data_IF_316452663901
#
_entry.id   IF_316452663901
#
_cell.length_a   1.000
_cell.length_b   1.000
_cell.length_c   1.000
_cell.angle_alpha   90.00
_cell.angle_beta   90.00
_cell.angle_gamma   90.00
#
_symmetry.space_group_name_H-M   'P 1'
#
loop_
_entity.id
_entity.type
_entity.pdbx_description
1 polymer ?
#
# COMPACT_ATOMS: atom_id res chain seq x y z
N UNK A 1 -35.14 1.28 -1.60
CA UNK A 1 -33.81 0.39 -1.90
C UNK A 1 -33.02 1.27 -1.98
N UNK A 2 -31.75 1.36 -1.45
CA UNK A 2 -31.40 2.86 -1.36
C UNK A 2 -30.41 2.83 -2.68
N UNK A 3 -30.45 4.30 -3.15
CA UNK A 3 -30.25 4.75 -5.00
C UNK A 3 -28.64 4.68 -5.31
N UNK A 4 -27.74 4.37 -3.67
CA UNK A 4 -26.44 4.39 -4.07
C UNK A 4 -25.72 3.26 -4.58
N UNK A 5 -26.45 1.93 -4.57
CA UNK A 5 -25.78 0.61 -5.44
C UNK A 5 -25.75 0.79 -6.37
N UNK A 6 -26.68 1.62 -7.41
CA UNK A 6 -26.56 1.10 -8.75
C UNK A 6 -25.29 1.64 -9.27
N UNK A 7 -24.96 3.05 -9.06
CA UNK A 7 -24.12 4.01 -9.97
C UNK A 7 -22.83 2.82 -9.83
N UNK A 8 -22.92 2.58 -8.59
CA UNK A 8 -21.16 1.65 -8.17
C UNK A 8 -21.17 0.34 -8.77
N UNK A 9 -22.25 -0.43 -8.99
CA UNK A 9 -22.46 -1.88 -9.65
C UNK A 9 -22.04 -1.23 -11.29
N UNK A 10 -22.85 -0.43 -11.67
CA UNK A 10 -22.68 -0.09 -13.10
C UNK A 10 -21.27 -0.30 -13.43
N UNK A 11 -20.64 0.85 -12.34
CA UNK A 11 -18.98 1.31 -12.64
C UNK A 11 -18.24 0.01 -12.83
N UNK A 12 -18.67 -0.98 -12.00
CA UNK A 12 -17.64 -2.38 -11.53
C UNK A 12 -17.95 -3.33 -13.03
N UNK A 13 -19.25 -2.93 -13.20
CA UNK A 13 -19.96 -4.26 -14.97
C UNK A 13 -19.09 -3.31 -16.04
N UNK A 14 -19.08 -1.92 -15.98
CA UNK A 14 -18.47 -1.37 -17.32
C UNK A 14 -16.91 -1.38 -17.25
N UNK A 15 -15.97 -1.66 -15.70
CA UNK A 15 -14.88 -2.13 -16.16
C UNK A 15 -14.17 -3.61 -16.12
N UNK A 16 -15.43 -4.61 -16.53
CA UNK A 16 -15.12 -5.85 -16.88
C UNK A 16 -15.50 -7.07 -15.46
N UNK A 17 -15.82 -6.36 -14.43
CA UNK A 17 -16.02 -7.02 -13.32
C UNK A 17 -16.90 -7.27 -12.75
N UNK A 18 -17.50 -8.80 -12.06
CA UNK A 18 -18.87 -9.01 -11.37
C UNK A 18 -18.94 -8.13 -10.21
N UNK A 19 -20.32 -7.18 -10.39
CA UNK A 19 -20.47 -6.75 -9.09
C UNK A 19 -20.86 -7.22 -8.52
N UNK A 20 -21.05 -8.52 -8.19
CA UNK A 20 -21.01 -9.41 -6.70
C UNK A 20 -19.50 -9.31 -5.79
N UNK A 21 -18.38 -8.58 -6.68
CA UNK A 21 -17.09 -8.63 -6.12
C UNK A 21 -16.73 -7.26 -5.12
N UNK A 22 -17.78 -6.20 -5.18
CA UNK A 22 -17.69 -4.91 -4.89
C UNK A 22 -18.48 -5.46 -3.50
N UNK A 23 -17.96 -5.25 -2.00
CA UNK A 23 -18.54 -5.11 -0.53
C UNK A 23 -19.27 -3.42 -0.80
N UNK A 24 -20.14 -3.77 0.30
CA UNK A 24 -21.18 -3.45 0.13
C UNK A 24 -20.38 -1.86 1.39
N UNK A 25 -20.55 -0.71 0.70
CA UNK A 25 -20.13 0.60 1.30
C UNK A 25 -18.74 0.84 0.87
N UNK A 26 -18.55 -0.07 -0.29
CA UNK A 26 -17.27 0.12 -1.45
C UNK A 26 -17.72 0.85 -2.78
N UNK A 27 -16.55 1.52 -3.52
CA UNK A 27 -16.81 2.00 -4.73
C UNK A 27 -15.64 1.52 -5.47
N UNK A 28 -15.68 1.19 -6.65
CA UNK A 28 -14.40 1.32 -7.92
C UNK A 28 -13.94 2.31 -7.85
N UNK A 29 -12.18 2.38 -7.45
CA UNK A 29 -11.58 3.64 -8.09
C UNK A 29 -10.17 3.33 -8.85
N UNK A 30 -10.18 4.10 -9.27
CA UNK A 30 -8.47 4.14 -10.52
C UNK A 30 -7.35 4.35 -9.63
N UNK A 31 -7.71 5.25 -8.48
CA UNK A 31 -6.25 5.83 -7.92
C UNK A 31 -5.95 4.84 -6.79
N UNK A 32 -4.91 4.63 -6.31
CA UNK A 32 -4.17 4.10 -5.71
C UNK A 32 -4.51 3.74 -4.20
N UNK A 33 -5.17 2.82 -3.78
CA UNK A 33 -6.15 2.74 -2.34
C UNK A 33 -4.83 2.71 -1.24
N UNK A 34 -4.91 4.21 -0.48
CA UNK A 34 -4.09 3.81 0.73
C UNK A 34 -4.83 3.53 1.71
N UNK A 35 -4.09 2.78 2.69
CA UNK A 35 -4.25 2.09 3.87
C UNK A 35 -3.35 2.21 5.06
N UNK A 36 -3.58 3.00 5.72
CA UNK A 36 -2.76 3.13 6.89
C UNK A 36 -3.46 2.71 7.82
N UNK A 37 -2.70 2.28 9.00
CA UNK A 37 -3.28 2.05 10.77
C UNK A 37 -2.94 2.91 11.62
N UNK A 38 -3.24 3.95 11.80
CA UNK A 38 -2.86 5.12 12.66
C UNK A 38 -2.49 6.09 11.36
N UNK A 39 -1.73 7.12 12.21
CA UNK A 39 -1.26 8.94 11.68
C UNK A 39 0.53 8.13 11.13
N UNK A 40 0.29 8.76 9.90
CA UNK A 40 1.40 8.80 8.47
C UNK A 40 2.73 9.61 9.25
N UNK A 41 3.75 8.41 9.45
CA UNK A 41 5.05 9.18 10.10
C UNK A 41 5.99 9.97 9.81
N UNK A 42 6.08 11.09 10.10
CA UNK A 42 6.99 12.39 9.54
C UNK A 42 8.84 11.64 9.61
N UNK A 43 9.49 11.34 9.03
CA UNK A 43 11.02 10.48 8.70
C UNK A 43 11.57 11.83 8.68
N UNK A 44 12.50 12.03 9.03
CA UNK A 44 13.86 12.64 8.68
C UNK A 44 14.83 11.89 7.92
N UNK A 45 15.38 11.90 6.62
CA UNK A 45 16.20 11.04 6.09
C UNK A 45 17.39 11.10 6.66
N UNK A 46 17.97 11.81 7.45
CA UNK A 46 19.42 12.04 7.60
C UNK A 46 19.77 10.94 9.05
N UNK A 47 18.39 11.28 9.82
CA UNK A 47 18.80 10.41 10.63
C UNK A 47 18.02 8.79 11.10
N UNK A 48 17.57 8.37 9.62
CA UNK A 48 17.11 7.56 9.52
C UNK A 48 18.14 5.79 9.13
N UNK A 49 18.02 5.03 9.85
CA UNK A 49 18.38 3.63 9.71
C UNK A 49 17.50 2.16 9.77
N UNK A 50 17.46 1.52 8.98
CA UNK A 50 17.16 -0.23 8.87
C UNK A 50 17.73 -1.05 9.97
N UNK A 51 17.04 -1.57 11.20
CA UNK A 51 18.41 -2.74 11.54
C UNK A 51 17.69 -3.95 11.17
N UNK A 52 18.78 -5.04 10.64
CA UNK A 52 18.39 -6.62 10.64
C UNK A 52 18.72 -7.16 11.94
N UNK A 53 17.92 -7.92 12.22
CA UNK A 53 18.31 -8.07 13.60
C UNK A 53 17.23 -9.51 14.09
N UNK A 54 17.64 -10.01 15.10
CA UNK A 54 17.00 -11.74 15.04
C UNK A 54 17.91 -12.77 15.21
N UNK A 55 16.77 -13.58 13.97
CA UNK A 55 17.75 -15.17 13.59
C UNK A 55 18.46 -14.96 12.91
N UNK A 56 20.02 -13.75 12.60
CA UNK A 56 21.24 -13.46 11.58
C UNK A 56 22.39 -13.93 12.38
N UNK A 57 23.04 -14.12 11.64
CA UNK A 57 24.28 -14.44 11.92
C UNK A 57 25.22 -13.44 12.31
N UNK A 58 25.16 -12.25 11.87
CA UNK A 58 24.84 -10.85 12.33
C UNK A 58 24.57 -9.39 12.32
N UNK A 59 23.93 -8.68 13.17
CA UNK A 59 22.87 -7.79 13.24
C UNK A 59 23.62 -6.89 11.93
N UNK A 60 22.80 -6.34 11.39
CA UNK A 60 23.07 -4.94 10.35
C UNK A 60 22.68 -3.77 10.86
N UNK A 61 22.82 -2.76 10.55
CA UNK A 61 22.31 -0.90 10.62
C UNK A 61 22.98 -0.93 9.41
N UNK A 62 21.91 -0.28 8.57
CA UNK A 62 21.76 0.62 7.03
C UNK A 62 21.70 2.15 7.87
N UNK A 63 21.99 2.62 7.17
CA UNK A 63 21.16 4.02 6.86
C UNK A 63 20.65 4.48 5.52
N UNK A 64 20.21 5.20 5.42
CA UNK A 64 19.54 5.39 3.85
C UNK A 64 20.56 5.44 2.69
N UNK A 65 21.85 6.29 2.49
CA UNK A 65 22.68 6.15 1.78
C UNK A 65 23.18 4.63 1.28
N UNK A 66 23.63 3.92 2.42
CA UNK A 66 23.94 2.35 2.31
C UNK A 66 22.94 1.20 1.46
N UNK A 67 21.40 1.86 2.60
CA UNK A 67 20.25 0.87 1.80
C UNK A 67 20.03 1.25 0.07
N UNK A 68 20.13 2.50 -0.10
CA UNK A 68 20.19 2.66 -1.92
C UNK A 68 21.11 2.42 -3.02
N UNK A 69 22.19 2.09 -2.17
CA UNK A 69 23.34 1.59 -2.72
C UNK A 69 23.28 0.02 -3.38
N UNK A 70 22.76 -0.75 -2.63
CA UNK A 70 22.02 -2.01 -2.83
C UNK A 70 21.78 -1.99 -4.02
N UNK A 71 21.74 -3.31 -4.72
CA UNK A 71 21.56 -3.62 -6.46
C UNK A 71 20.04 -3.41 -5.83
N UNK A 72 19.55 -2.80 -7.00
CA UNK A 72 17.54 -2.44 -7.18
C UNK A 72 17.24 -3.56 -8.45
N UNK A 73 15.94 -3.76 -8.02
CA UNK A 73 15.35 -4.40 -9.41
C UNK A 73 13.36 -4.34 -9.51
N UNK A 74 13.17 -3.68 -10.50
CA UNK A 74 11.76 -3.44 -10.51
C UNK A 74 10.83 -4.80 -10.65
N UNK A 75 9.85 -4.93 -10.44
CA UNK A 75 9.13 -6.07 -9.76
C UNK A 75 7.48 -5.62 -10.12
#
# INVERSE_FOLDING_TARGET
>A
MPLFRSKAEDKVRAAGYDPARLPPGQYLTEKWPVLHAGDVAHVDVATWSLRIFGQVEEEVTLDYEQLRALPATEV
#
